data_IF_361788265560
#
_entry.id   IF_361788265560
#
_cell.length_a   1.000
_cell.length_b   1.000
_cell.length_c   1.000
_cell.angle_alpha   90.00
_cell.angle_beta   90.00
_cell.angle_gamma   90.00
#
_symmetry.space_group_name_H-M   'P 1'
#
loop_
_entity.id
_entity.type
_entity.pdbx_description
1 polymer ?
#
# COMPACT_ATOMS: atom_id res chain seq x y z
N UNK A 1 26.78 8.24 -1.69
CA UNK A 1 25.54 8.11 -1.91
C UNK A 1 25.37 7.36 -3.12
N UNK A 2 24.98 6.15 -3.39
CA UNK A 2 25.32 5.49 -4.03
C UNK A 2 23.93 5.27 -4.78
N UNK A 3 23.90 6.19 -6.29
CA UNK A 3 23.02 6.20 -7.06
C UNK A 3 23.15 5.34 -7.69
N UNK A 4 23.17 4.12 -7.42
CA UNK A 4 22.52 2.92 -8.33
C UNK A 4 21.22 2.44 -7.85
N UNK A 5 20.18 3.26 -9.56
CA UNK A 5 18.69 3.49 -9.43
C UNK A 5 19.04 1.68 -10.27
N UNK A 6 19.16 0.82 -9.83
CA UNK A 6 19.33 -0.75 -10.45
C UNK A 6 18.09 -0.73 -10.74
N UNK A 7 17.83 -0.49 -12.27
CA UNK A 7 15.92 -0.84 -12.85
C UNK A 7 15.74 -2.21 -12.54
N UNK A 8 15.57 -2.47 -11.16
CA UNK A 8 14.32 -3.53 -10.62
C UNK A 8 13.16 -3.21 -11.54
N UNK A 9 12.87 -4.51 -11.95
CA UNK A 9 11.82 -5.03 -12.67
C UNK A 9 11.07 -6.14 -11.67
N UNK A 10 9.86 -5.98 -11.51
CA UNK A 10 8.74 -7.05 -10.87
C UNK A 10 9.26 -8.18 -11.67
N UNK A 11 9.25 -9.32 -10.66
CA UNK A 11 9.36 -10.77 -11.41
C UNK A 11 7.98 -11.55 -10.95
N UNK A 12 7.36 -12.50 -11.39
CA UNK A 12 6.15 -13.59 -10.95
C UNK A 12 6.31 -14.24 -9.43
N UNK A 13 7.66 -14.31 -9.44
CA UNK A 13 7.84 -14.81 -7.86
C UNK A 13 7.77 -13.60 -7.09
N UNK A 14 8.02 -12.21 -7.07
CA UNK A 14 8.00 -11.29 -6.15
C UNK A 14 6.69 -11.20 -5.70
N UNK A 15 5.67 -11.32 -6.61
CA UNK A 15 3.99 -11.05 -6.56
C UNK A 15 3.56 -12.45 -5.72
N UNK A 16 3.89 -13.98 -6.02
CA UNK A 16 3.93 -14.96 -5.18
C UNK A 16 4.24 -15.17 -3.71
N UNK A 17 5.40 -14.30 -3.59
CA UNK A 17 5.72 -14.44 -2.15
C UNK A 17 5.22 -13.16 -1.56
N UNK A 18 4.90 -12.01 -2.40
CA UNK A 18 4.05 -10.99 -1.38
C UNK A 18 2.63 -11.89 -1.44
N UNK A 19 1.81 -12.18 -2.37
CA UNK A 19 0.97 -12.75 -1.95
C UNK A 19 0.67 -13.55 -0.70
N UNK A 20 1.47 -14.79 -0.81
CA UNK A 20 2.00 -15.15 0.38
C UNK A 20 1.63 -14.97 1.61
N UNK A 21 2.83 -13.33 1.95
CA UNK A 21 3.04 -12.62 2.78
C UNK A 21 1.73 -12.31 3.41
N UNK A 22 0.93 -11.66 2.65
CA UNK A 22 0.01 -10.64 3.04
C UNK A 22 -1.69 -10.91 3.18
N UNK A 23 -1.66 -12.26 2.55
CA UNK A 23 -3.03 -13.29 2.40
C UNK A 23 -3.80 -13.01 3.64
N UNK A 24 -3.30 -13.37 4.77
CA UNK A 24 -3.62 -13.05 6.03
C UNK A 24 -4.43 -11.62 6.22
N UNK A 25 -3.80 -10.60 6.11
CA UNK A 25 -3.97 -9.04 6.13
C UNK A 25 -4.56 -8.58 5.23
N UNK A 26 -5.61 -8.68 3.66
CA UNK A 26 -6.10 -8.05 3.01
C UNK A 26 -7.10 -9.41 2.51
N UNK A 27 -8.19 -8.46 1.96
CA UNK A 27 -9.31 -8.86 1.54
C UNK A 27 -9.38 -9.49 0.29
N UNK A 28 -9.42 -10.13 -0.73
CA UNK A 28 -9.66 -10.64 -1.71
C UNK A 28 -11.18 -9.75 -1.84
N UNK A 29 -11.18 -8.38 -2.60
CA UNK A 29 -12.04 -7.22 -3.29
C UNK A 29 -12.57 -8.10 -4.23
N UNK A 30 -14.09 -7.77 -3.99
CA UNK A 30 -15.08 -8.29 -5.88
C UNK A 30 -14.24 -7.40 -7.35
N UNK A 31 -14.57 -8.05 -8.39
CA UNK A 31 -14.88 -7.52 -9.41
C UNK A 31 -16.10 -7.27 -9.78
N UNK A 32 -16.78 -6.09 -9.66
CA UNK A 32 -17.92 -5.66 -9.92
C UNK A 32 -18.46 -5.56 -11.40
N UNK A 33 -19.35 -5.84 -12.11
CA UNK A 33 -20.06 -5.25 -12.89
C UNK A 33 -20.45 -3.54 -12.92
N UNK A 34 -20.14 -2.81 -13.76
CA UNK A 34 -20.56 -1.47 -13.81
C UNK A 34 -21.12 -0.90 -14.85
N UNK A 35 -22.54 -1.57 -14.73
CA UNK A 35 -23.31 -0.98 -16.01
C UNK A 35 -23.31 0.13 -16.70
N UNK A 36 -23.63 1.10 -15.56
CA UNK A 36 -23.80 2.89 -16.26
C UNK A 36 -22.35 3.30 -16.93
N UNK A 37 -21.10 2.26 -16.73
CA UNK A 37 -20.08 2.77 -17.51
C UNK A 37 -19.67 2.12 -18.45
N UNK A 38 -20.66 1.63 -18.94
CA UNK A 38 -20.56 0.99 -20.74
C UNK A 38 -20.69 2.14 -21.41
N UNK A 39 -19.74 1.14 -22.80
CA UNK A 39 -19.72 2.28 -23.72
C UNK A 39 -19.13 1.67 -24.90
N UNK A 40 -19.84 2.22 -26.19
CA UNK A 40 -19.70 1.38 -27.69
C UNK A 40 -19.19 -0.06 -27.44
N UNK A 41 -20.24 -0.85 -27.03
CA UNK A 41 -20.57 -2.18 -26.58
C UNK A 41 -19.32 -2.59 -26.09
N UNK A 42 -18.66 -2.15 -25.39
CA UNK A 42 -17.48 -2.45 -23.94
C UNK A 42 -18.51 -2.79 -22.70
N UNK A 43 -17.69 -3.60 -22.47
CA UNK A 43 -18.77 -4.46 -20.60
C UNK A 43 -17.32 -3.58 -19.64
N UNK A 44 -17.72 -3.17 -18.67
CA UNK A 44 -17.32 -2.59 -17.78
C UNK A 44 -17.07 -2.91 -16.59
N UNK A 45 -15.92 -3.46 -15.57
CA UNK A 45 -16.01 -3.94 -14.49
C UNK A 45 -14.71 -2.81 -13.15
N UNK A 46 -15.57 -2.93 -12.18
CA UNK A 46 -14.60 -1.96 -11.16
C UNK A 46 -13.90 -3.24 -10.47
N UNK A 47 -12.53 -3.33 -10.20
CA UNK A 47 -12.00 -4.13 -9.14
C UNK A 47 -12.27 -3.12 -7.75
N UNK A 48 -12.76 -3.73 -6.92
CA UNK A 48 -13.52 -2.98 -5.87
C UNK A 48 -12.56 -2.27 -4.81
N UNK A 49 -10.68 -1.89 -4.91
CA UNK A 49 -10.09 -1.92 -3.96
C UNK A 49 -10.44 -0.61 -2.70
N UNK A 50 -11.69 0.19 -3.03
CA UNK A 50 -12.10 0.96 -2.23
C UNK A 50 -13.09 0.10 -0.93
N UNK A 51 -13.43 -1.05 -1.23
CA UNK A 51 -13.70 -2.27 -0.43
C UNK A 51 -12.59 -3.00 0.93
N UNK A 52 -11.46 -2.63 0.43
CA UNK A 52 -10.10 -2.91 0.70
C UNK A 52 -10.18 -2.37 2.76
N UNK A 53 -9.71 -3.14 3.50
CA UNK A 53 -9.46 -2.96 5.26
C UNK A 53 -9.00 -1.32 5.11
N UNK A 54 -8.35 -0.99 4.46
CA UNK A 54 -8.07 0.56 4.96
C UNK A 54 -8.95 1.50 3.73
N UNK A 55 -9.63 0.92 2.84
CA UNK A 55 -10.45 1.98 2.09
C UNK A 55 -9.70 1.98 0.75
N UNK A 56 -8.40 1.42 0.46
CA UNK A 56 -7.47 1.38 -0.78
C UNK A 56 -6.39 0.60 -0.99
N UNK A 57 -6.27 0.17 -2.26
CA UNK A 57 -5.23 -0.96 -2.41
C UNK A 57 -4.24 -0.75 -1.62
N UNK A 58 -3.41 0.53 -1.18
CA UNK A 58 -2.27 0.94 -0.41
C UNK A 58 -1.82 0.08 0.88
N UNK A 59 -3.05 -0.64 1.47
CA UNK A 59 -2.60 -1.60 2.44
C UNK A 59 -1.53 -3.02 2.03
N UNK A 60 -2.06 -3.21 0.51
CA UNK A 60 -1.37 -4.53 0.01
C UNK A 60 0.24 -4.07 0.21
N UNK A 61 0.75 -3.29 -0.33
CA UNK A 61 1.98 -2.57 -0.41
C UNK A 61 2.40 -3.11 1.10
N UNK A 62 1.94 -1.87 1.92
CA UNK A 62 2.48 -1.70 3.38
C UNK A 62 2.80 -2.88 3.75
N UNK A 63 1.32 -4.24 3.98
CA UNK A 63 2.10 -5.50 4.61
C UNK A 63 2.78 -5.77 4.24
N UNK A 64 2.85 -5.92 2.59
CA UNK A 64 4.04 -6.70 1.95
C UNK A 64 5.52 -6.14 2.69
N UNK A 65 5.47 -4.64 2.18
CA UNK A 65 6.89 -3.65 2.95
C UNK A 65 7.08 -4.15 4.48
N UNK A 66 6.16 -4.14 5.40
CA UNK A 66 6.95 -4.27 6.83
C UNK A 66 6.82 -5.50 6.86
N UNK A 67 6.34 -6.51 6.17
CA UNK A 67 6.38 -8.04 6.36
C UNK A 67 8.07 -8.34 6.12
N UNK A 68 8.31 -7.94 5.02
CA UNK A 68 9.65 -7.98 4.23
C UNK A 68 10.63 -7.54 5.12
N UNK A 69 10.53 -6.62 6.29
CA UNK A 69 11.36 -6.42 6.85
C UNK A 69 12.20 -7.52 8.64
N UNK A 70 13.32 -7.04 8.43
CA UNK A 70 13.36 -7.89 9.72
C UNK A 70 13.22 -7.65 11.13
N UNK A 71 12.48 -8.93 12.27
CA UNK A 71 11.85 -8.80 13.46
C UNK A 71 12.69 -7.52 14.14
N UNK A 72 14.12 -7.37 13.70
CA UNK A 72 14.44 -6.23 14.76
C UNK A 72 14.36 -4.91 14.16
N UNK A 73 14.23 -4.75 12.45
CA UNK A 73 13.33 -3.42 11.72
C UNK A 73 12.60 -3.43 11.95
N UNK A 74 11.53 -4.58 12.38
CA UNK A 74 10.10 -3.68 12.69
C UNK A 74 10.12 -3.54 14.46
N UNK A 75 11.05 -3.63 15.19
CA UNK A 75 10.56 -4.08 16.67
C UNK A 75 11.35 -2.14 17.03
N UNK A 76 12.43 -2.00 15.75
CA UNK A 76 12.85 -0.38 15.98
C UNK A 76 11.68 0.82 15.82
N UNK A 77 11.00 -0.15 14.77
CA UNK A 77 9.97 0.96 13.99
C UNK A 77 9.58 0.96 12.79
N UNK A 78 8.76 1.66 12.24
CA UNK A 78 8.75 2.18 10.70
C UNK A 78 8.46 4.05 10.83
N UNK A 79 8.35 4.77 9.66
CA UNK A 79 8.18 5.90 9.75
C UNK A 79 7.91 6.23 7.99
N UNK A 80 6.65 7.13 7.77
CA UNK A 80 6.27 7.38 6.42
C UNK A 80 5.68 8.80 6.56
N UNK A 81 5.68 9.26 5.16
CA UNK A 81 5.13 10.65 4.46
C UNK A 81 4.02 10.33 4.24
N UNK A 82 2.52 10.66 4.70
CA UNK A 82 1.58 10.90 3.40
C UNK A 82 0.53 11.28 4.25
N UNK A 83 -0.59 12.39 3.14
CA UNK A 83 -1.76 12.54 4.26
C UNK A 83 -2.59 12.03 4.05
N UNK A 84 -2.83 10.70 3.14
CA UNK A 84 -3.56 9.71 2.89
C UNK A 84 -3.54 8.20 2.97
N UNK A 85 -3.92 7.71 1.93
CA UNK A 85 -4.18 6.38 2.11
C UNK A 85 -2.92 5.48 2.36
N UNK A 86 -2.26 6.20 2.27
CA UNK A 86 -0.59 4.87 2.45
C UNK A 86 -0.12 5.35 3.82
N UNK A 87 -0.86 7.00 4.31
CA UNK A 87 -0.30 7.04 5.97
C UNK A 87 -0.81 5.47 7.05
N UNK A 88 -2.91 5.40 6.18
CA UNK A 88 -3.43 4.31 7.13
C UNK A 88 -2.81 3.37 6.93
N UNK A 89 -2.50 2.86 5.69
CA UNK A 89 -2.25 1.32 5.59
C UNK A 89 -0.55 1.31 5.70
N UNK A 90 0.25 2.23 6.42
CA UNK A 90 1.32 1.77 7.20
C UNK A 90 1.03 1.90 8.58
N UNK A 91 0.21 2.37 9.17
CA UNK A 91 -0.22 2.42 10.12
C UNK A 91 -1.38 0.89 10.77
N UNK A 92 -1.81 0.71 10.12
CA UNK A 92 -2.59 -0.46 9.91
C UNK A 92 -1.76 -1.82 9.72
N UNK A 93 -0.83 -1.55 9.31
CA UNK A 93 0.35 -2.76 8.86
C UNK A 93 1.24 -3.11 10.56
N UNK A 94 1.94 -1.83 11.03
CA UNK A 94 2.53 -1.68 11.98
C UNK A 94 1.73 -2.25 13.13
N UNK A 95 0.15 -1.87 13.25
CA UNK A 95 -0.35 -2.06 14.26
C UNK A 95 -0.94 -3.95 14.22
N UNK A 96 -1.29 -4.59 13.13
CA UNK A 96 -1.78 -5.34 13.07
C UNK A 96 -0.46 -6.95 12.69
N UNK A 97 0.56 -6.81 12.72
CA UNK A 97 1.62 -7.85 12.25
C UNK A 97 1.69 -7.44 13.71
N UNK A 98 2.36 -6.28 14.48
CA UNK A 98 2.64 -6.35 15.58
C UNK A 98 1.95 -7.00 16.83
N UNK A 99 0.51 -6.97 16.66
CA UNK A 99 -0.11 -7.55 17.53
C UNK A 99 -0.49 -8.96 17.42
N UNK A 100 -0.53 -9.28 15.78
CA UNK A 100 0.26 -10.42 16.04
C UNK A 100 1.46 -11.79 16.26
N UNK A 101 2.34 -10.68 16.21
CA UNK A 101 3.82 -11.73 16.23
C UNK A 101 4.07 -11.42 17.73
N UNK A 102 3.60 -10.24 18.42
CA UNK A 102 4.07 -9.67 19.70
C UNK A 102 3.16 -8.99 20.93
N UNK A 103 1.91 -9.27 20.25
CA UNK A 103 0.77 -8.80 20.99
C UNK A 103 0.48 -7.29 21.44
N UNK A 104 1.41 -6.88 20.89
CA UNK A 104 1.35 -5.22 20.97
C UNK A 104 1.55 -4.59 19.36
N UNK A 105 1.26 -3.54 18.84
CA UNK A 105 1.48 -2.78 17.83
C UNK A 105 2.97 -2.25 17.70
N UNK A 106 3.50 -2.48 16.44
CA UNK A 106 4.59 -2.05 16.13
C UNK A 106 5.63 -0.12 15.83
N UNK A 107 6.31 0.24 16.94
CA UNK A 107 6.24 1.59 16.55
C UNK A 107 5.86 2.77 14.82
N UNK A 108 5.19 3.27 15.15
CA UNK A 108 4.74 3.66 13.94
C UNK A 108 4.56 5.48 14.00
N UNK A 109 5.59 5.86 13.01
CA UNK A 109 5.39 7.40 12.83
C UNK A 109 4.83 7.65 11.66
N UNK A 110 4.04 8.69 11.59
CA UNK A 110 3.54 9.50 10.30
C UNK A 110 3.46 10.86 10.30
N UNK A 111 4.18 11.08 9.29
CA UNK A 111 4.59 12.58 9.32
C UNK A 111 3.87 13.41 7.95
N UNK A 112 2.81 14.30 8.56
CA UNK A 112 1.54 14.64 8.65
C UNK A 112 1.77 16.36 7.58
N UNK A 113 0.83 16.52 6.59
CA UNK A 113 0.88 18.23 6.35
C UNK A 113 0.72 18.90 7.61
N UNK A 114 0.65 19.96 7.74
CA UNK A 114 0.27 21.09 9.05
C UNK A 114 -1.19 21.24 8.53
N UNK A 115 -1.55 21.56 7.18
CA UNK A 115 -2.95 21.53 7.10
C UNK A 115 -3.34 20.27 6.83
N UNK A 116 -3.22 19.15 7.32
CA UNK A 116 -4.38 18.07 7.15
C UNK A 116 -5.21 17.82 7.68
N UNK A 117 -6.05 17.47 7.13
CA UNK A 117 -7.59 17.53 7.31
C UNK A 117 -7.51 16.60 8.75
N UNK A 118 -8.62 17.20 10.12
CA UNK A 118 -8.44 16.79 10.75
C UNK A 118 -9.13 15.23 10.77
N UNK A 119 -9.80 14.76 10.31
CA UNK A 119 -10.67 13.41 10.76
C UNK A 119 -9.51 12.23 10.13
N UNK A 120 -8.55 12.63 9.10
CA UNK A 120 -7.27 11.99 9.09
C UNK A 120 -6.30 11.86 9.46
N UNK A 121 -5.97 13.00 10.31
CA UNK A 121 -5.49 12.81 11.74
C UNK A 121 -5.72 11.67 12.32
N UNK A 122 -6.82 12.16 12.98
CA UNK A 122 -7.52 10.99 13.64
C UNK A 122 -7.68 9.59 13.52
N UNK A 123 -8.15 9.48 12.32
CA UNK A 123 -8.24 7.84 11.36
C UNK A 123 -6.82 7.70 11.89
N UNK A 124 -5.76 7.89 11.28
CA UNK A 124 -4.59 7.47 11.41
C UNK A 124 -4.09 7.04 12.32
N UNK A 125 -3.94 8.33 13.77
CA UNK A 125 -3.88 8.29 15.20
C UNK A 125 -4.54 6.98 15.93
N UNK A 126 -5.74 6.58 15.48
CA UNK A 126 -6.91 5.65 15.85
C UNK A 126 -6.29 4.05 15.35
N UNK A 127 -5.08 4.49 14.35
CA UNK A 127 -4.11 2.74 14.04
C UNK A 127 -3.43 3.22 15.05
N UNK A 128 -2.90 4.05 15.80
CA UNK A 128 -2.10 3.58 16.90
C UNK A 128 -0.68 4.42 16.47
N UNK A 129 -0.52 4.82 15.31
CA UNK A 129 0.82 5.62 15.10
C UNK A 129 0.66 6.76 15.63
N UNK A 130 1.83 7.25 16.20
CA UNK A 130 2.62 8.63 16.28
C UNK A 130 2.55 9.81 15.22
N UNK A 131 1.82 10.92 15.46
CA UNK A 131 1.52 12.04 14.60
C UNK A 131 2.47 12.79 14.57
N UNK A 132 3.58 13.37 13.62
CA UNK A 132 4.09 14.23 13.73
C UNK A 132 3.58 15.02 12.72
N UNK A 133 4.03 16.80 12.45
CA UNK A 133 3.66 17.53 11.57
C UNK A 133 4.80 18.01 11.04
N UNK A 134 4.63 18.69 9.88
CA UNK A 134 5.93 19.08 8.89
C UNK A 134 5.20 19.93 7.73
N UNK A 135 5.95 20.44 7.52
CA UNK A 135 5.59 22.07 6.37
C UNK A 135 4.10 22.09 5.60
N UNK A 136 3.57 22.50 5.02
CA UNK A 136 2.68 22.20 3.49
C UNK A 136 3.05 21.32 2.29
N UNK A 137 4.41 21.50 2.18
CA UNK A 137 5.04 20.69 0.63
C UNK A 137 5.29 19.13 0.90
N UNK A 138 5.34 18.33 0.07
CA UNK A 138 5.58 17.04 0.30
C UNK A 138 7.15 16.80 0.56
N UNK A 139 7.96 17.81 0.17
CA UNK A 139 9.59 17.96 0.55
C UNK A 139 9.37 17.92 2.05
N UNK A 140 9.01 18.61 2.66
CA UNK A 140 9.20 19.12 4.22
C UNK A 140 8.78 17.67 4.80
N UNK A 141 7.56 17.39 4.04
CA UNK A 141 7.49 16.07 4.99
C UNK A 141 8.41 14.78 4.71
N UNK A 142 8.41 14.55 3.30
CA UNK A 142 9.85 13.72 3.39
C UNK A 142 11.33 14.22 3.87
N UNK A 143 11.65 15.33 4.07
CA UNK A 143 12.85 15.66 4.76
C UNK A 143 13.30 15.38 6.35
N UNK A 144 11.54 15.60 6.77
CA UNK A 144 11.53 15.45 8.04
C UNK A 144 11.21 13.61 8.53
N UNK A 145 10.57 13.13 7.92
CA UNK A 145 10.45 11.83 7.78
C UNK A 145 11.77 11.15 7.67
N UNK A 146 12.73 11.53 6.96
CA UNK A 146 14.10 11.32 6.83
C UNK A 146 14.63 11.52 7.78
N UNK A 147 14.81 12.69 8.78
CA UNK A 147 15.46 13.02 9.41
C UNK A 147 15.13 12.27 11.09
N UNK A 148 13.87 11.56 10.91
CA UNK A 148 13.47 11.21 12.30
C UNK A 148 13.22 9.69 12.07
N UNK A 149 14.13 9.20 10.83
CA UNK A 149 14.17 8.09 10.30
C UNK A 149 15.57 7.27 10.73
N UNK A 150 16.26 8.43 11.05
CA UNK A 150 17.86 8.22 11.60
C UNK A 150 18.08 8.69 12.60
N UNK A 151 17.33 9.43 13.32
CA UNK A 151 17.40 10.16 14.58
C UNK A 151 17.24 9.35 15.88
N UNK A 152 15.61 7.85 15.20
CA UNK A 152 14.91 6.75 15.98
C UNK A 152 15.48 5.66 15.25
N UNK A 153 16.28 5.46 14.52
CA UNK A 153 16.60 3.92 13.83
C UNK A 153 15.48 3.36 13.31
N UNK A 154 14.40 3.94 12.75
CA UNK A 154 12.93 3.71 12.25
C UNK A 154 13.28 3.70 11.02
N UNK A 155 12.67 2.31 10.33
CA UNK A 155 12.42 2.23 8.81
C UNK A 155 11.56 3.21 8.23
N UNK A 156 12.16 4.09 6.76
CA UNK A 156 11.20 4.66 6.26
C UNK A 156 10.60 3.59 5.25
N UNK A 157 9.15 3.52 5.07
CA UNK A 157 8.42 2.86 4.58
C UNK A 157 7.81 3.76 3.43
N UNK A 158 8.38 4.26 1.82
CA UNK A 158 8.34 5.12 0.79
C UNK A 158 6.57 4.88 0.11
N UNK A 159 6.13 5.48 -0.26
CA UNK A 159 4.41 5.75 -0.41
C UNK A 159 4.28 4.46 -1.87
N UNK A 160 5.54 4.85 -2.41
CA UNK A 160 5.09 3.63 -4.25
C UNK A 160 6.60 3.28 -4.82
N UNK A 161 7.69 3.83 -4.75
CA UNK A 161 8.66 3.56 -5.94
C UNK A 161 10.02 2.88 -4.92
N UNK A 162 9.57 1.36 -4.26
CA UNK A 162 9.94 0.43 -3.85
C UNK A 162 9.91 -1.00 -3.85
N UNK A 163 10.82 -1.99 -3.77
CA UNK A 163 10.08 -3.40 -4.79
C UNK A 163 8.96 -4.09 -3.74
N UNK A 164 9.45 -4.18 -2.50
CA UNK A 164 8.32 -4.36 -1.58
C UNK A 164 7.34 -3.64 -1.86
N UNK A 165 6.67 -2.54 -2.04
CA UNK A 165 5.46 -1.85 -2.57
C UNK A 165 5.11 -2.03 -3.43
N UNK A 166 6.14 -2.15 -4.75
CA UNK A 166 5.38 -2.60 -5.77
C UNK A 166 4.65 -3.93 -5.71
N UNK A 167 5.84 -4.99 -5.31
CA UNK A 167 5.52 -6.44 -5.29
C UNK A 167 4.07 -6.40 -4.57
N UNK A 168 3.52 -5.86 -3.30
CA UNK A 168 2.88 -5.85 -2.54
C UNK A 168 1.25 -5.56 -3.58
N UNK A 169 1.55 -4.12 -4.32
CA UNK A 169 0.40 -3.53 -5.13
C UNK A 169 0.02 -4.48 -5.89
N UNK A 170 0.92 -5.17 -6.76
CA UNK A 170 0.85 -5.92 -8.15
C UNK A 170 0.09 -7.46 -7.38
N UNK A 171 -0.07 -8.02 -6.14
CA UNK A 171 -0.68 -8.75 -6.26
C UNK A 171 -2.48 -8.71 -6.63
N UNK A 172 -2.37 -7.51 -6.94
CA UNK A 172 -3.83 -7.33 -7.46
C UNK A 172 -4.18 -7.30 -8.67
N UNK A 173 -3.32 -7.79 -9.28
CA UNK A 173 -3.39 -8.35 -10.83
C UNK A 173 -3.69 -10.25 -10.71
N UNK A 174 -2.86 -11.06 -10.24
CA UNK A 174 -3.12 -12.06 -10.56
C UNK A 174 -5.03 -12.36 -9.99
N UNK A 175 -4.84 -11.50 -8.77
CA UNK A 175 -6.40 -11.87 -8.05
C UNK A 175 -7.46 -11.15 -9.03
N UNK A 176 -7.32 -10.29 -10.08
CA UNK A 176 -8.10 -9.96 -10.91
C UNK A 176 -8.00 -10.71 -11.78
N UNK A 177 -6.97 -11.35 -12.29
CA UNK A 177 -7.18 -12.47 -13.34
C UNK A 177 -7.65 -13.34 -13.12
N UNK A 178 -7.37 -14.30 -11.84
CA UNK A 178 -7.92 -15.25 -11.19
C UNK A 178 -9.92 -15.34 -11.42
N UNK A 179 -10.32 -13.63 -10.80
CA UNK A 179 -11.61 -13.87 -10.96
C UNK A 179 -12.41 -13.41 -12.15
N UNK A 180 -11.13 -12.59 -13.36
CA UNK A 180 -11.46 -12.74 -14.35
C UNK A 180 -11.53 -13.76 -14.98
N UNK A 181 -10.91 -14.94 -14.85
CA UNK A 181 -10.84 -16.72 -15.86
C UNK A 181 -11.85 -17.20 -15.06
N UNK A 182 -12.42 -17.04 -13.79
CA UNK A 182 -13.57 -17.46 -13.35
C UNK A 182 -14.88 -16.87 -13.79
N UNK A 183 -15.26 -16.14 -14.86
CA UNK A 183 -16.23 -15.29 -15.00
C UNK A 183 -16.84 -16.42 -16.78
N UNK A 184 -18.11 -16.15 -16.93
CA UNK A 184 -18.34 -17.24 -18.29
C UNK A 184 -17.81 -16.95 -19.68
N UNK A 185 -17.40 -17.46 -20.04
CA UNK A 185 -16.35 -18.33 -21.56
C UNK A 185 -16.65 -17.12 -22.13
N UNK A 186 -17.88 -16.18 -22.29
CA UNK A 186 -18.20 -15.25 -23.21
C UNK A 186 -17.47 -13.70 -22.72
N UNK A 187 -17.51 -14.19 -21.50
CA UNK A 187 -17.04 -12.61 -20.68
C UNK A 187 -15.66 -12.24 -20.74
N UNK A 188 -14.80 -13.52 -20.99
CA UNK A 188 -13.35 -13.38 -20.93
C UNK A 188 -12.56 -12.72 -21.70
N UNK A 189 -12.91 -12.14 -22.60
CA UNK A 189 -12.10 -11.34 -24.11
C UNK A 189 -12.28 -10.29 -22.71
N UNK A 190 -10.82 -9.86 -22.65
CA UNK A 190 -10.44 -8.54 -21.88
C UNK A 190 -9.50 -7.92 -22.74
N UNK A 191 -9.94 -6.07 -23.11
CA UNK A 191 -9.90 -5.65 -24.03
C UNK A 191 -8.84 -4.52 -23.71
N UNK A 192 -8.92 -4.19 -22.19
CA UNK A 192 -8.22 -2.79 -21.64
C UNK A 192 -8.10 -3.35 -19.94
N UNK A 193 -7.36 -2.98 -19.65
CA UNK A 193 -7.23 -2.45 -17.69
C UNK A 193 -6.86 -0.98 -17.65
N UNK A 194 -7.69 -0.15 -17.24
CA UNK A 194 -6.86 1.03 -16.60
C UNK A 194 -6.94 1.31 -15.17
N UNK A 195 -5.74 2.11 -14.73
CA UNK A 195 -5.71 2.21 -13.56
C UNK A 195 -5.49 3.59 -13.20
N UNK A 196 -5.53 4.40 -11.82
CA UNK A 196 -4.98 5.47 -11.81
C UNK A 196 -3.39 5.59 -11.13
N UNK A 197 -2.82 6.15 -12.10
CA UNK A 197 -1.10 6.63 -12.17
C UNK A 197 -0.67 8.05 -11.44
N UNK A 198 -0.05 7.60 -10.39
CA UNK A 198 0.25 8.78 -9.73
C UNK A 198 1.99 8.48 -9.77
N UNK A 199 2.80 8.00 -8.28
CA UNK A 199 3.58 7.35 -8.10
C UNK A 199 4.06 6.08 -8.66
N UNK A 200 2.90 5.80 -9.87
CA UNK A 200 3.65 4.11 -10.33
C UNK A 200 3.58 3.15 -9.63
N UNK A 201 3.35 2.91 -8.81
CA UNK A 201 3.53 1.74 -7.68
C UNK A 201 2.49 1.00 -7.46
N UNK A 202 1.33 1.01 -8.33
CA UNK A 202 -0.04 0.35 -8.93
C UNK A 202 0.30 -0.53 -10.28
N UNK A 203 0.99 0.71 -11.14
CA UNK A 203 0.87 -0.33 -12.33
C UNK A 203 1.80 -0.32 -12.85
N UNK A 204 2.90 -0.36 -11.72
CA UNK A 204 4.46 -0.83 -11.61
C UNK A 204 4.66 -2.13 -11.52
N UNK A 205 3.20 -2.54 -10.37
CA UNK A 205 3.37 -3.81 -9.70
C UNK A 205 2.12 -4.93 -10.72
#
# INVERSE_FOLDING_TARGET
MDNSSSSWQPKGDDFRTAKERIKSYVHITPLLRAEPLDRAGHKVFVKAENLQRSGSFKVRGAFNALGALTPEQRAAGVISHSSGNHAQAVAMAARDLGLAERQAPYPCTIVLPENAQPWKVERTRNLGAEIVFAGSASQDREDKAKELAQANKQVLIPSYNHPNIIAGQGTLGPELMDQWMGMPRRTRRMSMVAGPVSGGGLMGG
#
